data_IF_451377253094
#
_entry.id   IF_451377253094
#
_cell.length_a   1.000
_cell.length_b   1.000
_cell.length_c   1.000
_cell.angle_alpha   90.00
_cell.angle_beta   90.00
_cell.angle_gamma   90.00
#
_symmetry.space_group_name_H-M   'P 1'
#
loop_
_entity.id
_entity.type
_entity.pdbx_description
1 polymer ?
#
# COMPACT_ATOMS: atom_id res chain seq x y z
N UNK A 1 17.64 -6.86 6.19
CA UNK A 1 16.49 -7.10 5.53
C UNK A 1 16.04 -7.01 4.31
N UNK A 2 15.29 -7.75 3.43
CA UNK A 2 15.21 -6.64 2.00
C UNK A 2 13.63 -5.97 2.53
N UNK A 3 13.30 -4.49 2.33
CA UNK A 3 12.26 -3.42 2.47
C UNK A 3 10.84 -4.46 0.98
N UNK A 4 9.91 -3.98 1.50
CA UNK A 4 8.88 -3.46 0.32
C UNK A 4 8.61 -2.09 -0.49
N UNK A 5 9.14 -2.09 -1.48
CA UNK A 5 8.61 -0.53 -1.88
C UNK A 5 7.80 -0.35 -3.31
N UNK A 6 6.53 0.42 -2.78
CA UNK A 6 5.34 0.32 -3.78
C UNK A 6 5.37 1.58 -4.75
N UNK A 7 5.50 1.79 -5.79
CA UNK A 7 5.27 2.69 -6.63
C UNK A 7 3.24 2.72 -6.83
N UNK A 8 2.71 3.58 -5.92
CA UNK A 8 1.12 4.00 -6.27
C UNK A 8 1.19 4.82 -7.29
N UNK A 9 1.22 5.10 -8.29
CA UNK A 9 0.73 5.29 -9.66
C UNK A 9 -0.52 6.57 -9.40
N UNK A 10 -1.57 5.60 -8.28
CA UNK A 10 -2.95 6.32 -8.33
C UNK A 10 -3.53 6.27 -9.60
N UNK A 11 -4.15 7.90 -9.81
CA UNK A 11 -5.19 8.04 -11.04
C UNK A 11 -4.27 8.68 -12.49
N UNK A 12 -2.88 8.47 -12.43
CA UNK A 12 -2.04 8.61 -13.12
C UNK A 12 -1.42 8.07 -14.56
N UNK A 13 -0.82 8.55 -15.44
CA UNK A 13 -0.25 8.07 -16.15
C UNK A 13 -1.07 7.43 -17.13
N UNK A 14 -0.50 7.70 -18.57
CA UNK A 14 -0.27 7.09 -20.03
C UNK A 14 0.16 5.76 -20.24
N UNK A 15 -0.18 4.93 -21.19
CA UNK A 15 0.98 3.81 -21.64
C UNK A 15 2.21 4.66 -22.48
N UNK A 16 2.24 5.66 -22.67
CA UNK A 16 3.65 6.24 -23.37
C UNK A 16 4.16 6.56 -21.73
N UNK A 17 3.79 7.66 -21.10
CA UNK A 17 4.54 7.82 -19.57
C UNK A 17 4.67 6.67 -18.58
N UNK A 18 4.05 5.35 -19.19
CA UNK A 18 4.83 4.19 -18.26
C UNK A 18 5.80 3.64 -19.29
N UNK A 19 5.98 3.70 -20.54
CA UNK A 19 7.31 2.91 -21.22
C UNK A 19 8.07 4.08 -20.96
N UNK A 20 7.88 5.19 -20.85
CA UNK A 20 8.69 6.17 -20.72
C UNK A 20 9.76 5.64 -18.97
N UNK A 21 8.75 5.79 -18.39
CA UNK A 21 8.87 5.50 -16.88
C UNK A 21 9.66 4.19 -16.28
N UNK A 22 9.57 2.90 -16.92
CA UNK A 22 9.91 1.61 -17.39
C UNK A 22 10.97 1.79 -17.97
N UNK A 23 11.89 2.77 -18.95
CA UNK A 23 12.74 2.89 -19.08
C UNK A 23 14.01 3.73 -18.66
N UNK A 24 13.12 4.51 -17.77
CA UNK A 24 13.82 5.70 -17.22
C UNK A 24 14.35 4.93 -15.98
N UNK A 25 13.87 3.99 -14.92
CA UNK A 25 13.68 3.54 -13.97
C UNK A 25 14.67 2.88 -13.59
N UNK A 26 15.66 2.89 -13.18
CA UNK A 26 17.25 1.83 -12.73
C UNK A 26 16.81 1.72 -11.09
N UNK A 27 17.00 0.26 -10.87
CA UNK A 27 17.05 -0.16 -9.50
C UNK A 27 18.31 -0.99 -8.94
N UNK A 28 19.01 -0.26 -8.29
CA UNK A 28 20.15 -1.13 -8.13
C UNK A 28 20.15 -1.61 -7.06
N UNK A 29 18.69 -1.77 -6.20
CA UNK A 29 18.67 -2.18 -4.60
C UNK A 29 18.09 -3.72 -4.38
N UNK A 30 18.42 -4.31 -3.23
CA UNK A 30 17.65 -5.76 -3.28
C UNK A 30 16.54 -5.82 -2.70
N UNK A 31 15.76 -4.63 -2.57
CA UNK A 31 14.25 -4.14 -2.11
C UNK A 31 13.78 -4.82 -3.32
N UNK A 32 12.07 -5.54 -2.71
CA UNK A 32 11.17 -5.73 -3.48
C UNK A 32 10.51 -4.91 -4.13
N UNK A 33 10.61 -4.63 -5.40
CA UNK A 33 9.85 -3.12 -5.81
C UNK A 33 8.02 -3.95 -6.53
N UNK A 34 6.94 -2.82 -6.16
CA UNK A 34 5.48 -3.40 -6.70
C UNK A 34 4.95 -2.17 -6.96
N UNK A 35 4.86 -2.24 -8.44
CA UNK A 35 4.18 -1.23 -9.15
C UNK A 35 2.73 -1.27 -9.43
N UNK A 36 1.94 -0.44 -8.91
CA UNK A 36 0.41 -0.37 -8.34
C UNK A 36 -0.16 0.64 -9.83
N UNK A 37 -0.10 0.51 -10.71
CA UNK A 37 -0.90 1.49 -11.97
C UNK A 37 -2.33 1.25 -12.04
N UNK A 38 -2.83 2.56 -12.44
CA UNK A 38 -4.47 2.52 -12.62
C UNK A 38 -5.00 0.84 -13.00
N UNK A 39 -6.47 0.62 -12.72
CA UNK A 39 -6.53 -0.58 -13.15
C UNK A 39 -6.43 -1.09 -14.66
N UNK A 40 -6.71 -0.27 -15.07
CA UNK A 40 -7.08 0.00 -16.56
C UNK A 40 -5.80 0.15 -17.46
N UNK A 41 -4.83 -0.12 -16.73
CA UNK A 41 -3.42 -0.66 -17.09
C UNK A 41 -2.53 -1.41 -16.78
N UNK A 42 -3.16 -2.42 -16.01
CA UNK A 42 -2.49 -3.98 -15.55
C UNK A 42 -2.53 -4.76 -16.53
N UNK A 43 -3.52 -4.86 -17.49
CA UNK A 43 -2.68 -5.58 -18.62
C UNK A 43 -1.40 -5.17 -19.24
N UNK A 44 -1.72 -3.67 -19.90
CA UNK A 44 -0.46 -3.21 -20.30
C UNK A 44 0.54 -3.67 -19.57
N UNK A 45 0.41 -3.58 -17.78
CA UNK A 45 2.08 -4.47 -17.06
C UNK A 45 2.21 -5.79 -17.27
N UNK A 46 0.61 -6.40 -17.32
CA UNK A 46 1.26 -8.14 -17.51
C UNK A 46 1.76 -8.80 -18.56
N UNK A 47 1.75 -7.75 -19.67
CA UNK A 47 2.19 -8.26 -21.11
C UNK A 47 3.90 -8.14 -20.66
N UNK A 48 3.90 -7.29 -20.06
CA UNK A 48 5.62 -6.85 -19.95
C UNK A 48 6.59 -7.76 -19.43
N UNK A 49 8.06 -7.95 -20.14
CA UNK A 49 8.68 -8.87 -19.24
C UNK A 49 9.42 -7.71 -18.33
N UNK A 50 9.13 -8.08 -16.83
CA UNK A 50 9.15 -6.63 -15.97
C UNK A 50 9.79 -8.03 -14.68
N UNK A 51 10.75 -7.53 -13.99
CA UNK A 51 11.43 -8.10 -12.71
C UNK A 51 10.75 -7.00 -11.74
N UNK A 52 9.52 -6.57 -11.45
CA UNK A 52 9.17 -6.17 -10.68
C UNK A 52 7.22 -6.49 -10.34
N UNK A 53 7.26 -6.56 -9.44
CA UNK A 53 5.77 -7.28 -8.94
C UNK A 53 4.60 -6.29 -9.22
N UNK A 54 3.23 -6.94 -10.13
CA UNK A 54 2.20 -6.31 -9.99
C UNK A 54 1.32 -6.31 -9.00
N UNK A 55 0.85 -4.81 -8.91
CA UNK A 55 0.01 -4.33 -7.52
C UNK A 55 -1.04 -4.10 -7.75
N UNK A 56 -2.80 -4.57 -7.21
CA UNK A 56 -3.39 -3.75 -8.14
C UNK A 56 -3.85 -2.19 -7.37
N UNK A 57 -4.44 -1.32 -7.79
CA UNK A 57 -4.99 -0.51 -6.48
C UNK A 57 -6.28 -0.65 -5.38
N UNK A 58 -7.06 -1.48 -6.04
CA UNK A 58 -8.71 -1.78 -5.28
C UNK A 58 -8.98 -2.98 -5.66
N UNK A 59 -10.00 -3.92 -5.10
CA UNK A 59 -10.89 -5.19 -5.71
C UNK A 59 -12.22 -4.85 -5.31
N UNK A 60 -13.23 -5.58 -5.63
CA UNK A 60 -14.36 -5.30 -5.04
C UNK A 60 -14.54 -6.22 -4.72
N UNK A 61 -15.52 -6.34 -3.39
CA UNK A 61 -16.14 -7.95 -2.86
C UNK A 61 -16.61 -8.88 -3.10
N UNK A 62 -16.99 -8.42 -4.51
CA UNK A 62 -17.79 -9.64 -4.91
C UNK A 62 -17.37 -10.37 -5.71
N UNK A 63 -17.72 -11.77 -6.16
CA UNK A 63 -17.17 -12.69 -7.17
C UNK A 63 -17.51 -12.26 -8.34
N UNK A 64 -17.67 -13.23 -9.92
CA UNK A 64 -18.38 -12.62 -10.87
C UNK A 64 -19.47 -12.47 -10.80
N UNK A 65 -20.45 -11.83 -11.79
CA UNK A 65 -21.83 -11.48 -11.72
C UNK A 65 -21.95 -10.30 -12.05
N UNK A 66 -23.16 -9.12 -11.64
CA UNK A 66 -23.99 -8.27 -12.75
C UNK A 66 -23.48 -7.08 -11.87
N UNK A 67 -22.00 -6.82 -11.41
CA UNK A 67 -21.16 -5.93 -10.58
C UNK A 67 -20.73 -5.25 -11.84
N UNK A 68 -21.23 -4.42 -13.02
CA UNK A 68 -20.58 -3.48 -13.86
C UNK A 68 -19.77 -2.48 -13.36
N UNK A 69 -18.32 -2.34 -14.19
CA UNK A 69 -17.22 -1.32 -13.61
C UNK A 69 -16.60 -2.15 -12.25
N UNK A 70 -16.89 -3.09 -11.82
CA UNK A 70 -15.76 -3.79 -10.51
C UNK A 70 -14.94 -4.83 -10.88
N UNK A 71 -13.73 -4.61 -10.56
CA UNK A 71 -12.87 -5.92 -10.81
C UNK A 71 -12.66 -6.94 -9.27
N UNK A 72 -12.86 -8.15 -9.96
CA UNK A 72 -12.75 -9.14 -9.07
C UNK A 72 -11.46 -10.14 -8.57
N UNK A 73 -11.32 -10.52 -7.17
CA UNK A 73 -9.83 -10.77 -6.94
C UNK A 73 -9.85 -12.22 -8.47
N UNK A 74 -10.69 -12.49 -8.89
CA UNK A 74 -10.00 -13.65 -10.03
C UNK A 74 -9.53 -13.34 -10.97
N UNK A 75 -10.17 -11.83 -11.65
CA UNK A 75 -9.77 -11.08 -13.15
C UNK A 75 -8.31 -10.53 -12.35
N UNK A 76 -7.87 -10.49 -11.51
CA UNK A 76 -6.67 -9.58 -10.66
C UNK A 76 -6.04 -10.65 -11.19
N UNK A 77 -6.40 -11.93 -10.58
CA UNK A 77 -5.30 -13.37 -10.21
C UNK A 77 -5.18 -13.84 -12.26
N UNK A 78 -5.48 -13.83 -12.81
CA UNK A 78 -5.25 -13.90 -14.42
C UNK A 78 -4.81 -12.97 -15.42
N UNK A 79 -4.88 -11.78 -14.49
CA UNK A 79 -3.63 -10.78 -15.30
C UNK A 79 -2.17 -11.30 -14.60
N UNK A 80 -1.83 -12.01 -13.51
CA UNK A 80 -0.92 -12.23 -12.89
C UNK A 80 -0.52 -11.60 -11.48
N UNK A 81 -1.43 -10.43 -11.04
CA UNK A 81 -1.17 -9.53 -9.97
C UNK A 81 -1.37 -10.75 -8.60
N UNK A 82 0.27 -9.99 -8.10
CA UNK A 82 0.49 -10.93 -6.92
C UNK A 82 -0.31 -9.95 -5.75
N UNK A 83 -0.49 -8.96 -5.58
CA UNK A 83 -0.55 -7.85 -4.54
C UNK A 83 -1.83 -6.62 -4.46
N UNK A 84 -2.61 -6.49 -3.90
CA UNK A 84 -3.80 -5.56 -3.95
C UNK A 84 -3.52 -4.48 -2.80
N UNK A 85 -3.63 -3.49 -2.78
CA UNK A 85 -3.96 -2.22 -2.49
C UNK A 85 -5.73 -2.27 -1.72
N UNK A 86 -5.97 -2.26 -0.34
CA UNK A 86 -7.42 -2.04 0.20
C UNK A 86 -7.55 -1.06 1.10
N UNK A 87 -8.58 -0.38 1.48
CA UNK A 87 -8.77 0.14 2.29
C UNK A 87 -7.88 1.69 2.25
N UNK A 88 -7.04 2.08 0.99
CA UNK A 88 -6.20 3.20 1.10
C UNK A 88 -7.49 4.63 1.38
N UNK A 89 -7.01 5.21 1.90
CA UNK A 89 -7.53 6.42 2.34
C UNK A 89 -8.34 7.50 1.30
N UNK A 90 -7.65 7.55 -0.06
CA UNK A 90 -8.59 7.95 -0.96
C UNK A 90 -10.19 7.07 -1.05
N UNK A 91 -10.02 5.67 -1.10
CA UNK A 91 -11.08 4.99 -1.12
C UNK A 91 -11.85 4.93 0.37
N UNK A 92 -11.49 5.33 1.29
CA UNK A 92 -11.92 5.35 2.33
C UNK A 92 -12.77 6.95 2.66
N UNK A 93 -12.53 7.79 1.89
CA UNK A 93 -12.89 9.21 2.05
C UNK A 93 -13.96 9.61 0.86
N UNK A 94 -13.32 9.09 -0.55
CA UNK A 94 -13.73 9.74 -1.37
C UNK A 94 -15.20 8.53 -1.98
N UNK A 95 -14.80 7.25 -1.56
CA UNK A 95 -15.56 6.46 -1.79
C UNK A 95 -16.37 5.54 -0.64
N UNK A 96 -15.89 6.23 0.48
CA UNK A 96 -16.87 5.72 1.66
C UNK A 96 -16.44 4.24 2.32
N UNK A 97 -15.70 3.89 1.67
CA UNK A 97 -15.13 2.55 2.04
C UNK A 97 -15.48 2.55 3.38
N UNK A 98 -15.58 1.22 4.33
CA UNK A 98 -16.00 1.16 5.81
C UNK A 98 -15.05 -0.20 5.88
N UNK A 99 -14.97 -0.05 7.04
CA UNK A 99 -13.90 -1.48 7.71
C UNK A 99 -14.60 -2.76 6.99
N UNK A 100 -15.95 -2.94 7.12
CA UNK A 100 -16.45 -4.10 6.98
C UNK A 100 -16.16 -4.48 5.61
N UNK A 101 -16.27 -3.63 4.88
CA UNK A 101 -16.03 -4.00 3.24
C UNK A 101 -14.65 -4.34 2.82
N UNK A 102 -14.06 -3.31 3.48
CA UNK A 102 -12.37 -3.57 3.23
C UNK A 102 -11.83 -5.13 4.00
N UNK A 103 -12.64 -5.47 5.07
CA UNK A 103 -12.72 -6.80 5.26
C UNK A 103 -13.34 -8.13 4.21
N UNK A 104 -14.25 -7.62 3.82
CA UNK A 104 -15.07 -8.48 2.80
C UNK A 104 -13.86 -8.75 1.33
N UNK A 105 -13.35 -7.70 1.30
CA UNK A 105 -12.23 -7.92 0.44
C UNK A 105 -10.93 -8.40 0.01
N UNK A 106 -10.80 -7.81 1.81
CA UNK A 106 -9.41 -9.02 2.71
C UNK A 106 -9.79 -10.97 2.03
N UNK A 107 -10.77 -10.93 2.96
CA UNK A 107 -11.11 -12.09 2.15
C UNK A 107 -11.29 -12.91 1.00
N UNK A 108 -11.62 -11.81 -0.21
CA UNK A 108 -11.41 -12.42 -1.54
C UNK A 108 -10.00 -12.50 -2.21
N UNK A 109 -9.63 -11.61 -2.18
CA UNK A 109 -7.80 -12.08 -2.08
C UNK A 109 -7.06 -12.60 -1.20
N UNK A 110 -7.32 -13.08 -0.14
CA UNK A 110 -7.08 -14.59 0.40
C UNK A 110 -7.13 -15.38 0.09
N UNK A 111 -8.63 -15.83 0.04
CA UNK A 111 -8.99 -17.38 -1.01
C UNK A 111 -8.22 -16.94 -2.45
N UNK A 112 -7.83 -16.04 -2.85
CA UNK A 112 -7.56 -16.38 -4.36
C UNK A 112 -5.35 -16.25 -4.44
N UNK A 113 -5.21 -15.98 -2.57
CA UNK A 113 -4.11 -16.42 -2.66
C UNK A 113 -2.94 -15.01 -3.16
N UNK A 114 -3.67 -13.41 -3.29
CA UNK A 114 -3.35 -12.80 -3.30
C UNK A 114 -3.17 -11.68 -2.03
N UNK A 115 -1.60 -11.10 -1.95
CA UNK A 115 -1.18 -10.92 -0.95
C UNK A 115 -2.23 -9.69 -0.91
N UNK A 116 -2.59 -8.82 0.43
CA UNK A 116 -3.39 -7.65 0.82
C UNK A 116 -2.32 -7.01 1.80
N UNK A 117 -2.66 -5.70 0.54
CA UNK A 117 -1.96 -4.51 1.60
C UNK A 117 -3.14 -3.43 2.21
N UNK A 118 -3.23 -3.94 3.08
CA UNK A 118 -4.37 -3.10 4.19
C UNK A 118 -3.96 -1.85 4.38
N UNK A 119 -4.41 -0.32 3.63
CA UNK A 119 -4.07 0.26 4.28
C UNK A 119 -4.79 0.88 5.47
N UNK A 120 -4.13 1.81 6.74
CA UNK A 120 -4.87 2.42 7.90
C UNK A 120 -4.10 3.48 8.35
N UNK A 121 -4.83 4.35 9.35
CA UNK A 121 -4.42 5.15 9.42
C UNK A 121 -5.40 6.47 10.21
N UNK A 122 -5.17 7.28 10.88
CA UNK A 122 -5.50 8.45 12.16
C UNK A 122 -5.94 9.67 10.93
N UNK A 123 -7.21 10.14 11.24
CA UNK A 123 -7.08 11.96 10.92
C UNK A 123 -6.18 12.48 12.31
N UNK A 124 -6.13 13.42 11.68
CA UNK A 124 -5.56 14.72 12.96
C UNK A 124 -6.31 14.97 14.14
N UNK A 125 -7.84 14.81 14.15
CA UNK A 125 -8.85 14.55 15.38
C UNK A 125 -8.15 13.81 16.10
N UNK A 126 -8.49 12.72 15.52
CA UNK A 126 -7.73 11.33 16.44
C UNK A 126 -6.61 11.56 17.24
N UNK A 127 -5.37 11.90 16.36
CA UNK A 127 -4.03 12.30 16.79
C UNK A 127 -3.62 12.65 18.09
N UNK A 128 -4.71 14.40 18.13
CA UNK A 128 -4.64 15.29 18.93
C UNK A 128 -5.60 15.07 20.13
N UNK A 129 -6.72 14.43 19.90
CA UNK A 129 -7.57 13.94 21.24
C UNK A 129 -6.90 12.75 21.42
N UNK A 130 -5.52 12.29 21.29
CA UNK A 130 -4.78 10.86 22.22
C UNK A 130 -5.55 9.46 21.73
N UNK A 131 -6.53 9.19 20.93
CA UNK A 131 -7.32 8.07 20.82
C UNK A 131 -6.91 7.10 19.56
N UNK A 132 -5.40 7.21 19.14
CA UNK A 132 -4.75 6.82 18.56
C UNK A 132 -5.10 5.26 18.16
N UNK A 133 -4.41 5.01 19.16
CA UNK A 133 -4.48 3.21 19.68
C UNK A 133 -5.99 2.69 19.79
N UNK A 134 -6.41 3.12 20.34
CA UNK A 134 -8.21 2.73 20.13
C UNK A 134 -8.81 2.98 18.76
N UNK A 135 -8.23 3.82 18.03
CA UNK A 135 -8.77 3.89 16.14
C UNK A 135 -8.08 2.82 15.94
N UNK A 136 -6.58 3.11 15.42
CA UNK A 136 -6.14 1.57 15.08
C UNK A 136 -6.63 0.47 15.37
N UNK A 137 -6.70 0.08 16.29
CA UNK A 137 -7.56 -1.55 17.12
C UNK A 137 -8.76 -1.62 16.09
N UNK A 138 -9.73 -0.51 16.34
CA UNK A 138 -10.80 -0.48 15.49
C UNK A 138 -10.62 -1.04 13.95
N UNK A 139 -9.33 -0.59 13.53
CA UNK A 139 -9.59 -0.86 11.81
C UNK A 139 -8.67 -2.22 11.85
N UNK A 140 -7.80 -2.83 12.80
CA UNK A 140 -7.40 -4.31 12.49
C UNK A 140 -7.88 -5.15 13.27
N UNK A 141 -8.94 -4.93 13.90
CA UNK A 141 -9.28 -6.17 15.04
C UNK A 141 -9.55 -7.29 14.31
N UNK A 142 -10.37 -7.10 13.49
CA UNK A 142 -10.96 -8.29 12.31
C UNK A 142 -9.48 -9.11 11.70
N UNK A 143 -8.57 -8.90 11.83
CA UNK A 143 -6.90 -9.48 11.03
C UNK A 143 -6.42 -10.31 12.31
N UNK A 144 -6.61 -10.21 13.36
CA UNK A 144 -5.77 -10.88 14.87
C UNK A 144 -5.70 -12.04 14.25
N UNK A 145 -6.66 -13.25 13.92
CA UNK A 145 -6.82 -14.45 13.86
C UNK A 145 -6.04 -15.03 12.51
N UNK A 146 -6.04 -14.00 11.63
CA UNK A 146 -5.62 -14.58 10.17
C UNK A 146 -3.69 -14.73 10.46
N UNK A 147 -3.16 -16.26 9.88
CA UNK A 147 -1.49 -16.07 10.29
C UNK A 147 -0.63 -15.98 8.77
N UNK A 148 -1.76 -15.81 8.25
CA UNK A 148 -1.43 -16.00 6.65
C UNK A 148 -0.34 -14.04 6.13
N UNK A 149 0.62 -14.13 5.47
CA UNK A 149 1.24 -12.67 5.29
C UNK A 149 0.17 -11.46 4.95
N UNK A 150 -0.15 -10.34 5.61
CA UNK A 150 -1.01 -9.48 5.58
C UNK A 150 -0.04 -8.15 5.26
N UNK A 151 0.03 -7.42 4.76
CA UNK A 151 0.71 -6.12 4.47
C UNK A 151 0.25 -5.27 5.21
N UNK A 152 0.48 -4.49 6.23
CA UNK A 152 -0.20 -3.09 6.69
C UNK A 152 0.15 -1.60 6.03
N UNK A 153 -0.57 -0.99 5.44
CA UNK A 153 0.02 0.60 5.28
C UNK A 153 -0.52 1.30 5.93
N UNK A 154 0.38 1.59 6.22
CA UNK A 154 0.23 2.54 8.09
C UNK A 154 0.24 4.27 7.06
N UNK A 155 -0.72 4.98 6.83
CA UNK A 155 -1.25 6.20 6.26
C UNK A 155 -1.61 7.14 7.30
N UNK A 156 -1.19 8.22 8.13
CA UNK A 156 -1.63 9.12 8.45
C UNK A 156 -2.18 10.17 7.89
N UNK A 157 -3.57 10.23 8.19
CA UNK A 157 -3.97 10.79 6.62
C UNK A 157 -3.84 12.52 7.02
N UNK A 158 -3.47 12.86 7.84
CA UNK A 158 -3.17 14.18 7.86
C UNK A 158 -1.64 14.44 7.70
N UNK A 159 -0.72 13.66 7.23
CA UNK A 159 0.44 13.82 6.58
C UNK A 159 0.73 13.33 4.85
N UNK A 160 -0.70 12.72 4.30
CA UNK A 160 -1.01 12.56 3.20
C UNK A 160 -1.14 13.60 2.35
N UNK A 161 -0.15 13.56 1.48
CA UNK A 161 -0.38 14.86 0.12
C UNK A 161 -0.10 16.23 0.95
N UNK A 162 0.25 16.04 2.32
CA UNK A 162 0.35 18.13 3.43
C UNK A 162 1.86 18.46 3.10
N UNK A 163 2.65 17.46 2.79
CA UNK A 163 4.53 17.92 3.01
C UNK A 163 4.44 17.63 4.64
N UNK A 164 3.89 16.96 5.69
CA UNK A 164 4.00 17.13 6.63
C UNK A 164 4.38 15.43 6.84
N UNK A 165 5.39 15.03 7.52
CA UNK A 165 5.76 14.19 8.27
C UNK A 165 5.91 13.69 9.49
N UNK A 166 5.11 12.87 10.20
CA UNK A 166 5.18 12.15 11.22
C UNK A 166 6.14 12.20 12.08
N UNK A 167 6.78 12.39 12.99
CA UNK A 167 7.92 12.49 14.14
C UNK A 167 8.14 10.69 13.87
N UNK A 168 9.26 10.20 14.16
CA UNK A 168 9.56 8.78 13.80
C UNK A 168 8.94 8.48 15.04
N UNK A 169 9.09 8.54 16.29
CA UNK A 169 8.42 7.72 17.36
C UNK A 169 7.14 7.75 17.33
N UNK A 170 6.05 9.23 16.43
CA UNK A 170 4.56 8.54 16.41
C UNK A 170 4.26 7.66 15.38
N UNK A 171 5.17 7.18 14.17
CA UNK A 171 5.17 6.27 13.13
C UNK A 171 5.45 4.44 13.88
N UNK A 172 6.70 4.77 15.01
CA UNK A 172 6.73 4.14 15.97
C UNK A 172 5.74 3.45 16.22
N UNK A 173 5.21 4.52 17.39
CA UNK A 173 4.14 4.19 18.37
C UNK A 173 2.82 3.13 17.39
N UNK A 174 2.69 3.95 16.60
CA UNK A 174 1.03 2.92 15.51
C UNK A 174 1.64 1.49 15.23
N UNK A 175 3.13 1.30 14.62
CA UNK A 175 3.59 -0.02 14.39
C UNK A 175 3.10 -0.83 15.11
N UNK A 176 4.06 -0.14 16.64
CA UNK A 176 4.34 -0.99 17.58
C UNK A 176 2.21 -1.64 18.17
N UNK A 177 1.67 -0.77 17.74
CA UNK A 177 0.03 -1.23 18.41
C UNK A 177 -0.44 -2.02 17.41
N UNK A 178 -0.22 -2.00 15.48
CA UNK A 178 -0.79 -2.68 15.08
C UNK A 178 -0.33 -4.09 15.18
N UNK A 179 1.55 -4.40 15.49
CA UNK A 179 1.93 -5.65 15.75
C UNK A 179 1.34 -6.80 17.19
N UNK A 180 0.65 -5.69 17.88
CA UNK A 180 0.67 -5.98 19.24
C UNK A 180 -0.82 -6.13 19.05
N UNK A 181 -1.76 -5.58 18.05
CA UNK A 181 -3.30 -6.38 17.64
C UNK A 181 -3.17 -7.24 16.81
N UNK A 182 -2.31 -7.32 15.87
CA UNK A 182 -2.72 -8.25 14.79
C UNK A 182 -1.44 -9.51 14.88
N UNK A 183 -0.33 -9.29 15.70
CA UNK A 183 0.80 -10.30 15.77
C UNK A 183 2.10 -10.02 15.67
N UNK A 184 3.30 -10.52 15.39
CA UNK A 184 4.47 -9.63 15.65
C UNK A 184 5.46 -10.16 13.59
N UNK A 185 4.27 -10.78 13.58
CA UNK A 185 4.67 -11.42 11.82
C UNK A 185 3.94 -10.87 10.74
N UNK A 186 3.24 -9.62 11.12
CA UNK A 186 2.81 -8.27 10.21
C UNK A 186 3.73 -7.47 9.32
N UNK A 187 3.89 -6.84 8.64
CA UNK A 187 4.20 -6.31 7.74
C UNK A 187 3.95 -5.05 7.66
N UNK A 188 4.87 -4.14 8.09
CA UNK A 188 4.23 -2.66 8.13
C UNK A 188 4.98 -1.45 6.93
N UNK A 189 4.25 -0.92 6.25
CA UNK A 189 4.88 -0.26 5.09
C UNK A 189 4.59 1.12 5.81
N UNK A 190 5.17 2.36 5.33
CA UNK A 190 5.16 3.85 5.78
C UNK A 190 4.35 3.92 4.47
N UNK A 191 3.19 5.05 4.30
CA UNK A 191 1.90 5.36 3.33
C UNK A 191 2.10 6.97 3.64
N UNK A 192 2.37 7.54 4.59
CA UNK A 192 2.84 9.15 4.51
C UNK A 192 3.65 9.66 3.30
N UNK A 193 3.68 11.00 3.64
CA UNK A 193 4.86 11.76 2.90
C UNK A 193 6.20 11.19 2.82
N UNK A 194 7.04 10.64 1.87
CA UNK A 194 7.93 9.88 1.67
C UNK A 194 8.62 10.70 0.38
N UNK A 195 10.25 11.01 0.15
CA UNK A 195 10.60 11.47 -0.46
C UNK A 195 11.80 10.93 -0.04
N UNK A 196 13.13 11.46 -1.10
CA UNK A 196 14.45 10.96 -1.09
C UNK A 196 15.31 11.75 0.31
N UNK A 197 14.54 12.96 0.32
CA UNK A 197 15.18 13.44 1.85
C UNK A 197 14.80 13.01 3.02
N UNK A 198 13.95 12.31 3.31
CA UNK A 198 13.45 11.68 4.26
C UNK A 198 13.30 9.31 4.82
N UNK A 199 13.32 9.57 3.21
CA UNK A 199 13.05 7.55 2.94
C UNK A 199 14.21 7.21 3.99
N UNK A 200 15.45 7.68 4.14
CA UNK A 200 16.28 6.97 4.87
C UNK A 200 16.20 6.63 6.27
N UNK A 201 15.64 7.86 6.71
CA UNK A 201 14.93 7.95 8.39
C UNK A 201 14.15 7.05 8.05
N UNK A 202 13.36 7.31 8.07
CA UNK A 202 11.95 6.45 8.20
C UNK A 202 12.38 4.97 7.20
N UNK A 203 12.67 4.21 6.52
CA UNK A 203 12.86 2.92 6.03
C UNK A 203 14.35 2.55 7.26
N UNK A 204 15.37 3.27 7.59
CA UNK A 204 15.68 2.47 9.04
C UNK A 204 15.09 2.00 10.26
N UNK A 205 14.11 2.35 10.23
CA UNK A 205 13.01 2.17 11.27
C UNK A 205 12.66 0.32 11.42
N UNK A 206 13.26 -0.05 12.61
CA UNK A 206 13.15 -1.22 12.50
C UNK A 206 11.79 -2.12 12.69
N UNK A 207 10.93 -1.42 13.13
CA UNK A 207 9.59 -1.19 12.92
C UNK A 207 8.90 -1.16 11.61
N UNK A 208 9.29 -0.61 10.53
CA UNK A 208 8.69 -0.22 9.02
C UNK A 208 9.72 -1.75 8.13
N UNK A 209 8.76 -2.07 7.48
CA UNK A 209 9.04 -3.15 6.78
C UNK A 209 9.25 -2.68 5.38
N UNK A 210 9.12 -1.42 5.09
CA UNK A 210 9.00 -0.67 3.62
C UNK A 210 8.06 0.41 3.35
N UNK A 211 8.03 0.81 2.49
CA UNK A 211 6.95 2.50 2.01
C UNK A 211 6.28 1.85 0.92
N UNK A 212 4.92 2.32 1.25
CA UNK A 212 3.91 2.68 0.01
C UNK A 212 4.21 4.15 -0.67
N UNK A 213 4.49 4.28 -1.41
CA UNK A 213 4.87 5.60 -2.12
C UNK A 213 3.60 6.06 -3.02
N UNK A 214 3.23 7.33 -3.12
CA UNK A 214 2.51 8.27 -3.90
C UNK A 214 2.53 9.04 -5.25
N UNK A 215 2.60 10.34 -4.81
CA UNK A 215 3.69 11.22 -5.74
C UNK A 215 4.76 11.36 -6.24
N UNK A 216 6.02 10.77 -4.93
CA UNK A 216 7.29 10.63 -5.43
C UNK A 216 7.42 9.72 -6.36
N UNK A 217 6.61 8.61 -6.78
CA UNK A 217 6.15 7.44 -7.08
C UNK A 217 6.51 8.09 -9.05
N UNK A 218 5.96 8.61 -9.31
CA UNK A 218 5.63 9.49 -10.70
C UNK A 218 7.02 10.29 -11.46
N UNK A 219 8.10 10.20 -10.42
CA UNK A 219 9.44 10.17 -11.18
C UNK A 219 10.56 8.83 -10.80
N UNK A 220 10.22 8.56 -11.76
CA UNK A 220 11.36 7.04 -12.06
C UNK A 220 12.74 7.19 -10.99
N UNK A 221 13.38 8.54 -11.23
CA UNK A 221 14.51 8.75 -10.40
C UNK A 221 14.63 9.14 -8.82
N UNK A 222 13.64 9.53 -8.51
CA UNK A 222 12.95 9.83 -7.56
C UNK A 222 12.57 8.58 -6.47
N UNK A 223 11.85 8.08 -7.17
CA UNK A 223 11.32 6.58 -6.80
C UNK A 223 12.51 5.70 -6.60
N UNK A 224 13.65 5.57 -7.63
CA UNK A 224 14.58 4.98 -7.28
C UNK A 224 15.66 5.41 -5.86
N UNK A 225 16.02 6.40 -5.67
CA UNK A 225 16.48 7.16 -4.64
C UNK A 225 15.77 6.34 -3.17
N UNK A 226 14.56 6.38 -3.56
CA UNK A 226 13.88 6.17 -2.38
C UNK A 226 13.56 4.30 -1.73
N UNK A 227 14.35 4.05 -3.03
CA UNK A 227 14.04 2.12 -3.36
C UNK A 227 15.59 2.27 -2.83
N UNK A 228 16.50 3.03 -2.72
CA UNK A 228 17.66 2.75 -2.55
C UNK A 228 18.01 3.39 -1.51
N UNK A 229 17.06 3.63 -0.59
CA UNK A 229 17.74 4.41 0.71
C UNK A 229 17.71 3.80 2.18
N UNK A 230 17.85 2.32 1.68
CA UNK A 230 17.84 0.99 2.98
C UNK A 230 18.71 -0.61 2.64
#
# INVERSE_FOLDING_TARGET
MSKTIIANFKANGTKEFFDKWLSDFNNESQNQILLSPPSVYLDFFSEKKIDFELCSQNVCEFEEGPFTSQHTASMLLDLGVKSCIIGHSESRTLLREENHKIFEKFQKLNSKKIRPIVCIGEPLEIRESKKVRDYIKNQTEKFHDFKEEIIFGYEPLWAIGSGKVPKLDEIREVSNAIKEFCGDNKKILYGGSINSSNSEDILKLKEIDGALVGGSSLNPKEFAMIAQSC
#
